data_IF_751486435093
#
_entry.id   IF_751486435093
#
_cell.length_a   1.000
_cell.length_b   1.000
_cell.length_c   1.000
_cell.angle_alpha   90.00
_cell.angle_beta   90.00
_cell.angle_gamma   90.00
#
_symmetry.space_group_name_H-M   'P 1'
#
loop_
_entity.id
_entity.type
_entity.pdbx_description
1 polymer ?
#
# COMPACT_ATOMS: atom_id res chain seq x y z
N UNK A 1 -5.55 12.97 10.39
CA UNK A 1 -5.76 10.86 9.58
C UNK A 1 -6.44 10.78 8.55
N UNK A 2 -5.31 10.14 8.01
CA UNK A 2 -5.74 9.18 6.80
C UNK A 2 -6.91 8.07 6.33
N UNK A 3 -7.04 7.98 4.97
CA UNK A 3 -8.27 6.94 5.03
C UNK A 3 -8.07 5.06 5.92
N UNK A 4 -6.34 4.84 5.41
CA UNK A 4 -5.80 3.50 6.13
C UNK A 4 -5.74 3.74 7.35
N UNK A 5 -5.19 4.65 8.04
CA UNK A 5 -4.96 4.86 9.47
C UNK A 5 -6.33 4.65 10.08
N UNK A 6 -7.36 5.11 9.38
CA UNK A 6 -8.63 5.49 9.69
C UNK A 6 -9.47 3.57 9.96
N UNK A 7 -9.11 3.00 8.69
CA UNK A 7 -9.36 1.78 8.72
C UNK A 7 -9.31 0.55 9.20
N UNK A 8 -7.14 0.71 9.85
CA UNK A 8 -6.65 0.13 10.81
C UNK A 8 -7.87 0.30 12.37
N UNK A 9 -7.84 1.77 12.61
CA UNK A 9 -8.43 2.22 14.20
C UNK A 9 -9.80 1.43 13.89
N UNK A 10 -11.13 1.64 12.59
CA UNK A 10 -12.12 0.91 12.43
C UNK A 10 -11.92 -0.79 12.96
N UNK A 11 -10.78 -1.30 11.97
CA UNK A 11 -10.73 -2.72 12.93
C UNK A 11 -10.44 -3.23 13.71
N UNK A 12 -9.81 -2.40 14.66
CA UNK A 12 -9.51 -2.73 15.93
C UNK A 12 -10.80 -2.31 16.69
N UNK A 13 -11.36 -1.51 17.03
CA UNK A 13 -12.75 -1.34 17.40
C UNK A 13 -13.94 -2.44 16.94
N UNK A 14 -13.61 -2.99 15.86
CA UNK A 14 -14.77 -4.44 15.17
C UNK A 14 -14.36 -5.37 15.84
N UNK A 15 -13.31 -5.49 16.55
CA UNK A 15 -12.80 -6.73 17.70
C UNK A 15 -13.88 -7.56 18.77
N UNK A 16 -14.04 -8.62 18.38
CA UNK A 16 -15.04 -8.85 19.34
C UNK A 16 -14.23 -8.68 20.93
N UNK A 17 -13.26 -9.00 21.08
CA UNK A 17 -12.49 -8.45 22.61
C UNK A 17 -11.23 -7.50 21.86
N UNK A 18 -11.05 -7.04 23.28
CA UNK A 18 -9.73 -5.36 23.33
C UNK A 18 -8.55 -6.30 23.03
N UNK A 19 -7.69 -5.82 22.04
CA UNK A 19 -6.10 -6.19 21.78
C UNK A 19 -6.06 -5.97 23.49
N UNK A 20 -5.14 -6.96 23.92
CA UNK A 20 -4.14 -7.41 25.37
C UNK A 20 -3.25 -6.24 25.25
N UNK A 21 -2.88 -5.41 26.37
CA UNK A 21 -2.26 -4.37 26.46
C UNK A 21 -0.70 -4.38 25.88
N UNK A 22 -0.18 -5.89 26.24
CA UNK A 22 1.18 -6.57 25.91
C UNK A 22 1.55 -6.31 24.28
N UNK A 23 0.35 -6.02 23.63
CA UNK A 23 0.41 -5.90 22.06
C UNK A 23 0.48 -4.43 21.54
N UNK A 24 0.59 -3.42 22.70
CA UNK A 24 0.40 -1.66 22.77
C UNK A 24 1.69 -1.45 21.55
N UNK A 25 2.54 -1.81 21.39
CA UNK A 25 3.75 -1.39 20.39
C UNK A 25 3.45 -1.87 18.88
N UNK A 26 2.74 -3.41 18.80
CA UNK A 26 2.20 -3.63 17.58
C UNK A 26 1.17 -3.02 17.36
N UNK A 27 -0.03 -2.25 17.80
CA UNK A 27 -0.87 -1.63 17.50
C UNK A 27 -0.48 -0.27 17.17
N UNK A 28 0.43 0.62 17.73
CA UNK A 28 1.56 1.36 17.44
C UNK A 28 1.85 1.44 16.26
N UNK A 29 2.87 0.51 15.92
CA UNK A 29 3.51 0.20 14.67
C UNK A 29 2.28 -0.19 13.69
N UNK A 30 1.13 -0.95 13.49
CA UNK A 30 0.37 -0.70 12.67
C UNK A 30 -0.26 0.40 12.30
N UNK A 31 -0.44 1.10 13.19
CA UNK A 31 -0.94 2.72 12.80
C UNK A 31 0.17 3.32 12.23
N UNK A 32 1.62 3.68 12.48
CA UNK A 32 2.57 3.98 11.86
C UNK A 32 2.64 3.85 10.66
N UNK A 33 2.72 2.80 10.24
CA UNK A 33 2.51 1.69 8.57
C UNK A 33 1.16 2.23 8.10
N UNK A 34 0.29 2.27 8.11
CA UNK A 34 -1.14 2.97 7.93
C UNK A 34 -0.75 4.60 7.42
N UNK A 35 -0.51 5.32 8.34
CA UNK A 35 -0.33 6.81 8.64
C UNK A 35 0.81 6.86 7.54
N UNK A 36 1.78 6.43 7.55
CA UNK A 36 3.15 6.71 6.68
C UNK A 36 2.17 6.31 5.06
N UNK A 37 1.58 5.45 4.78
CA UNK A 37 0.99 4.80 3.57
C UNK A 37 0.24 6.25 3.29
N UNK A 38 -0.68 6.48 3.79
CA UNK A 38 -1.27 7.64 3.51
C UNK A 38 -0.91 9.05 3.46
N UNK A 39 -0.05 9.55 3.73
CA UNK A 39 1.01 10.56 3.56
C UNK A 39 1.81 10.62 2.30
N UNK A 40 1.88 9.12 2.16
CA UNK A 40 3.00 8.82 0.71
C UNK A 40 2.38 9.13 -0.53
N UNK A 41 0.87 9.55 -0.37
CA UNK A 41 0.05 9.92 -2.15
C UNK A 41 0.08 11.37 -2.46
N UNK A 42 1.03 12.37 -1.26
CA UNK A 42 1.10 13.65 -1.52
C UNK A 42 2.34 13.98 -1.42
N UNK A 43 3.56 12.91 -1.57
CA UNK A 43 4.73 13.43 -1.85
C UNK A 43 5.34 12.91 -3.33
N UNK A 44 7.04 12.90 -3.34
CA UNK A 44 7.42 12.82 -4.35
C UNK A 44 7.38 10.85 -4.93
N UNK A 45 7.82 10.91 -6.37
CA UNK A 45 7.68 9.37 -6.60
C UNK A 45 8.47 8.33 -5.67
N UNK A 46 9.66 8.65 -5.28
CA UNK A 46 10.71 7.77 -4.40
C UNK A 46 9.97 7.07 -2.82
N UNK A 47 9.14 8.29 -2.23
CA UNK A 47 8.35 7.89 -1.21
C UNK A 47 7.28 7.39 -1.24
N UNK A 48 6.76 7.77 -2.35
CA UNK A 48 5.46 6.82 -2.72
C UNK A 48 5.48 5.61 -3.09
N UNK A 49 6.75 5.03 -3.99
CA UNK A 49 6.95 3.90 -3.84
C UNK A 49 7.89 3.10 -2.66
N UNK A 50 8.74 3.65 -2.00
CA UNK A 50 8.81 3.30 -0.43
C UNK A 50 7.86 2.67 0.44
N UNK A 51 6.75 3.53 0.25
CA UNK A 51 5.55 3.21 0.82
C UNK A 51 4.57 2.17 0.75
N UNK A 52 4.57 1.08 -0.51
CA UNK A 52 4.04 0.49 -1.30
C UNK A 52 4.63 -1.17 -0.20
N UNK A 53 5.81 -0.80 -0.22
CA UNK A 53 6.83 -2.00 0.57
C UNK A 53 6.18 -2.19 2.51
N UNK A 54 5.50 -0.86 2.41
CA UNK A 54 4.83 -1.01 4.03
C UNK A 54 3.71 -2.08 3.68
N UNK A 55 2.60 -1.78 2.65
CA UNK A 55 1.31 -2.35 2.51
C UNK A 55 1.45 -4.39 3.32
N UNK A 56 2.67 -5.07 2.89
CA UNK A 56 2.51 -6.36 3.42
C UNK A 56 2.91 -6.03 4.66
N UNK A 57 3.83 -5.45 5.48
CA UNK A 57 4.31 -5.21 6.89
C UNK A 57 3.18 -4.96 7.63
N UNK A 58 2.12 -3.69 7.14
CA UNK A 58 1.08 -3.48 7.90
C UNK A 58 0.09 -5.03 7.80
N UNK A 59 0.08 -5.62 6.59
CA UNK A 59 -0.77 -6.78 6.82
C UNK A 59 -0.45 -7.99 7.73
N UNK A 60 0.89 -8.28 7.70
CA UNK A 60 1.47 -8.74 8.86
C UNK A 60 0.89 -8.08 10.24
N UNK A 61 1.13 -7.17 10.42
CA UNK A 61 0.31 -6.64 11.76
C UNK A 61 -1.06 -7.10 11.95
N UNK A 62 -1.96 -6.80 10.71
CA UNK A 62 -3.32 -6.55 11.24
C UNK A 62 -3.55 -8.74 11.41
N UNK A 63 -2.72 -9.48 10.74
CA UNK A 63 -2.68 -11.00 11.27
C UNK A 63 -2.53 -11.44 12.68
N UNK A 64 -1.51 -10.50 12.83
CA UNK A 64 -0.68 -10.60 14.30
C UNK A 64 -1.79 -10.52 15.64
N UNK A 65 -2.75 -9.04 15.10
CA UNK A 65 -3.76 -8.93 16.22
C UNK A 65 -5.18 -9.08 15.86
N UNK A 66 -4.85 -10.43 15.24
CA UNK A 66 -6.33 -11.18 14.78
C UNK A 66 -7.50 -10.56 13.52
N UNK A 67 -6.46 -9.51 13.12
CA UNK A 67 -8.03 -8.63 12.26
C UNK A 67 -7.93 -9.26 11.18
N UNK A 68 -6.96 -9.69 10.14
CA UNK A 68 -7.03 -10.14 9.04
C UNK A 68 -8.00 -11.03 9.00
N UNK A 69 -8.98 -11.66 8.25
CA UNK A 69 -9.20 -12.63 7.38
C UNK A 69 -8.74 -14.26 7.65
N UNK A 70 -9.37 -14.95 8.11
CA UNK A 70 -8.25 -16.19 8.65
C UNK A 70 -8.21 -17.29 6.86
N UNK A 71 -9.00 -16.85 6.49
CA UNK A 71 -9.27 -17.06 5.08
C UNK A 71 -8.73 -16.45 3.61
N UNK A 72 -7.54 -16.48 2.92
CA UNK A 72 -7.92 -15.35 1.99
C UNK A 72 -8.67 -16.36 0.88
N UNK A 73 -9.64 -15.48 0.36
CA UNK A 73 -11.05 -15.49 -0.57
C UNK A 73 -10.22 -16.92 -1.38
N UNK A 74 -10.60 -18.02 -1.11
CA UNK A 74 -10.61 -19.05 -2.20
C UNK A 74 -11.10 -18.90 -3.48
N UNK A 75 -10.52 -18.53 -4.82
CA UNK A 75 -10.60 -17.68 -5.57
C UNK A 75 -10.30 -16.36 -5.81
N UNK A 76 -9.08 -15.80 -5.44
CA UNK A 76 -8.69 -14.80 -6.17
C UNK A 76 -7.22 -15.68 -7.37
N UNK A 77 -8.01 -16.25 -8.08
CA UNK A 77 -7.08 -16.23 -8.84
C UNK A 77 -5.44 -15.68 -8.90
N UNK A 78 -4.55 -16.44 -8.59
CA UNK A 78 -3.65 -15.37 -8.88
C UNK A 78 -3.21 -15.04 -10.54
N UNK A 79 -3.78 -14.26 -10.97
CA UNK A 79 -3.80 -13.66 -12.36
C UNK A 79 -1.97 -13.23 -11.92
N UNK A 80 -1.38 -13.90 -12.24
CA UNK A 80 -0.12 -13.32 -12.51
C UNK A 80 -0.36 -11.75 -12.85
N UNK A 81 0.63 -11.23 -12.29
CA UNK A 81 0.39 -9.54 -12.35
C UNK A 81 0.93 -9.31 -13.37
N UNK A 82 -0.03 -9.74 -14.29
CA UNK A 82 -0.41 -8.40 -15.86
C UNK A 82 -0.14 -7.42 -15.93
N UNK A 83 0.64 -6.46 -16.09
CA UNK A 83 0.60 -5.52 -15.94
C UNK A 83 -0.86 -4.84 -15.77
N UNK A 84 -1.24 -3.63 -14.87
CA UNK A 84 -2.39 -3.07 -15.24
C UNK A 84 -2.00 -2.38 -16.38
N UNK A 85 -3.15 -2.30 -17.07
CA UNK A 85 -2.90 -1.57 -18.72
C UNK A 85 -2.59 -0.49 -18.48
N UNK A 86 -3.45 0.46 -17.21
CA UNK A 86 -2.92 1.87 -17.25
C UNK A 86 -1.33 2.02 -16.58
N UNK A 87 -0.61 0.92 -16.12
CA UNK A 87 0.91 1.28 -16.22
C UNK A 87 1.37 0.85 -17.36
N UNK A 88 1.61 -0.14 -17.79
CA UNK A 88 1.71 -0.55 -18.99
C UNK A 88 2.24 1.13 -20.22
N UNK A 89 0.52 1.68 -20.37
CA UNK A 89 -0.07 2.89 -21.37
C UNK A 89 0.92 3.80 -20.44
N UNK A 90 0.75 4.39 -19.15
CA UNK A 90 1.96 4.90 -18.55
C UNK A 90 3.50 4.48 -19.20
N UNK A 91 4.11 4.03 -18.55
CA UNK A 91 5.06 3.85 -19.58
C UNK A 91 5.49 3.70 -21.12
N UNK A 92 4.52 3.23 -21.99
CA UNK A 92 4.41 3.79 -23.17
C UNK A 92 4.60 5.29 -23.60
N UNK A 93 3.69 5.88 -22.74
CA UNK A 93 3.75 7.25 -22.98
C UNK A 93 5.63 8.18 -22.28
N UNK A 94 5.34 7.41 -21.60
CA UNK A 94 6.39 8.47 -21.14
C UNK A 94 7.84 7.65 -21.77
N UNK A 95 8.33 6.33 -22.62
CA UNK A 95 9.32 5.93 -23.16
C UNK A 95 9.08 7.02 -24.47
N UNK A 96 7.52 7.56 -25.17
CA UNK A 96 7.18 8.07 -26.82
C UNK A 96 7.79 9.43 -26.62
N UNK A 97 7.21 10.37 -25.26
CA UNK A 97 7.91 11.78 -24.50
C UNK A 97 9.45 12.08 -24.73
N UNK A 98 10.10 10.88 -24.03
CA UNK A 98 11.18 11.04 -24.20
C UNK A 98 12.09 10.64 -25.13
N UNK A 99 11.27 9.94 -26.38
CA UNK A 99 12.24 9.52 -27.57
C UNK A 99 11.93 10.82 -28.81
N UNK A 100 10.81 11.61 -28.10
CA UNK A 100 10.41 13.07 -29.03
C UNK A 100 11.47 14.07 -28.73
N UNK A 101 12.23 14.50 -27.62
CA UNK A 101 12.77 15.39 -26.44
C UNK A 101 14.14 15.11 -27.22
N UNK A 102 14.41 13.60 -27.55
CA UNK A 102 16.02 13.43 -28.06
C UNK A 102 15.96 13.23 -29.51
N UNK A 103 15.02 13.44 -30.08
CA UNK A 103 14.88 13.82 -31.96
C UNK A 103 14.98 15.72 -31.97
N UNK A 104 14.63 16.34 -30.69
CA UNK A 104 14.82 17.86 -31.15
C UNK A 104 15.96 18.48 -30.71
N UNK A 105 16.83 18.08 -30.01
CA UNK A 105 18.52 18.59 -29.61
C UNK A 105 19.53 18.12 -31.01
N UNK A 106 19.48 17.55 -32.15
CA UNK A 106 20.45 17.21 -32.93
C UNK A 106 19.76 18.59 -34.05
N UNK A 107 20.25 19.54 -34.15
CA UNK A 107 19.74 20.23 -35.58
C UNK A 107 21.49 21.81 -35.04
#
# INVERSE_FOLDING_TARGET
MGELERAFIDSMEALPAPVPAEYGGVVALGRAYAENIDESRSTDTETATKALYLGPHLLGVMKLLGMAPTQAPENTTTSKAGGNPDVIDIMRRMSRETATEAKGHGA
#
